data_IF_522424685388
#
_entry.id   IF_522424685388
#
_cell.length_a   1.000
_cell.length_b   1.000
_cell.length_c   1.000
_cell.angle_alpha   90.00
_cell.angle_beta   90.00
_cell.angle_gamma   90.00
#
_symmetry.space_group_name_H-M   'P 1'
#
loop_
_entity.id
_entity.type
_entity.pdbx_description
1 polymer ?
#
# COMPACT_ATOMS: atom_id res chain seq x y z
N UNK A 1 50.04 -67.44 42.98
CA UNK A 1 49.41 -67.31 44.55
C UNK A 1 48.18 -65.92 44.28
N UNK A 2 46.57 -66.55 44.62
CA UNK A 2 45.71 -65.98 44.96
C UNK A 2 44.96 -64.67 44.25
N UNK A 3 43.83 -64.60 43.32
CA UNK A 3 42.93 -63.63 43.15
C UNK A 3 42.28 -63.33 43.76
N UNK A 4 41.37 -62.15 44.05
CA UNK A 4 40.22 -61.89 44.74
C UNK A 4 40.29 -60.78 46.18
N UNK A 5 39.65 -59.82 46.39
CA UNK A 5 39.03 -59.32 45.64
C UNK A 5 38.75 -57.75 46.02
N UNK A 6 38.76 -56.46 45.65
CA UNK A 6 37.77 -55.00 45.96
C UNK A 6 36.22 -55.11 45.84
N UNK A 7 35.82 -55.14 47.38
CA UNK A 7 34.74 -54.79 47.57
C UNK A 7 34.64 -53.73 47.51
N UNK A 8 33.61 -52.74 46.70
CA UNK A 8 32.54 -51.46 47.04
C UNK A 8 32.23 -51.03 48.21
N UNK A 9 32.27 -50.79 49.13
CA UNK A 9 30.81 -50.34 50.18
C UNK A 9 30.32 -48.99 49.75
N UNK A 10 29.03 -49.65 49.68
CA UNK A 10 27.59 -49.04 49.05
C UNK A 10 27.91 -47.61 50.48
N UNK A 11 28.57 -46.19 50.32
CA UNK A 11 27.71 -45.50 51.24
C UNK A 11 26.67 -45.03 51.04
N UNK A 12 25.24 -45.41 51.95
CA UNK A 12 23.82 -44.67 52.17
C UNK A 12 23.67 -43.37 52.53
N UNK A 13 23.56 -42.40 51.64
CA UNK A 13 23.32 -40.63 52.14
C UNK A 13 21.94 -41.02 52.38
N UNK A 14 21.54 -40.03 52.94
CA UNK A 14 19.95 -39.82 53.97
C UNK A 14 19.50 -39.07 52.73
N UNK A 15 18.25 -39.18 52.33
CA UNK A 15 17.63 -38.44 51.05
C UNK A 15 16.94 -37.78 51.96
N UNK A 16 16.88 -36.76 52.39
CA UNK A 16 16.56 -35.28 52.81
C UNK A 16 15.57 -34.74 51.70
N UNK A 17 14.62 -34.69 51.43
CA UNK A 17 13.54 -34.21 50.13
C UNK A 17 13.64 -32.34 50.18
N UNK A 18 14.49 -32.16 49.99
CA UNK A 18 14.31 -30.30 49.60
C UNK A 18 12.82 -30.54 48.97
N UNK A 19 12.22 -30.05 49.13
CA UNK A 19 11.07 -29.90 47.98
C UNK A 19 11.13 -28.37 47.83
N UNK A 20 12.36 -28.21 46.73
CA UNK A 20 12.52 -26.54 46.03
C UNK A 20 10.61 -26.33 45.48
N UNK A 21 9.63 -25.85 45.79
CA UNK A 21 8.88 -25.50 44.98
C UNK A 21 9.33 -24.18 43.75
N UNK A 22 9.52 -24.89 42.96
CA UNK A 22 10.03 -24.11 41.37
C UNK A 22 9.17 -23.06 41.32
N UNK A 23 8.43 -22.36 41.87
CA UNK A 23 7.46 -21.69 41.12
C UNK A 23 8.23 -21.24 39.69
N UNK A 24 7.27 -22.10 38.82
CA UNK A 24 7.50 -21.13 37.20
C UNK A 24 6.29 -20.47 37.25
N UNK A 25 7.02 -19.12 37.52
CA UNK A 25 6.46 -17.76 36.84
C UNK A 25 5.91 -17.98 35.30
N UNK A 26 5.06 -18.48 34.90
CA UNK A 26 4.68 -18.37 33.63
C UNK A 26 4.00 -16.88 33.54
N UNK A 27 5.28 -15.96 33.13
CA UNK A 27 4.97 -14.74 32.74
C UNK A 27 4.71 -14.75 31.51
N UNK A 28 3.35 -14.72 31.19
CA UNK A 28 2.64 -14.76 29.53
C UNK A 28 3.53 -13.35 29.28
N UNK A 29 4.10 -13.44 28.24
CA UNK A 29 4.25 -11.89 27.75
C UNK A 29 3.05 -11.57 27.72
N UNK A 30 2.29 -10.21 28.33
CA UNK A 30 0.74 -9.52 27.62
C UNK A 30 1.35 -9.35 26.08
N UNK A 31 0.84 -9.90 25.35
CA UNK A 31 0.53 -9.78 23.77
C UNK A 31 -0.03 -8.30 23.81
N UNK A 32 0.71 -6.89 24.19
CA UNK A 32 -0.39 -6.05 23.81
C UNK A 32 -1.58 -5.74 22.60
N UNK A 33 -2.61 -6.13 23.11
CA UNK A 33 -3.70 -5.80 22.33
C UNK A 33 -3.25 -4.66 20.93
N UNK A 34 -3.33 -4.83 19.62
CA UNK A 34 -2.77 -4.04 18.15
C UNK A 34 -3.60 -2.37 18.76
N UNK A 35 -2.74 -1.76 18.95
CA UNK A 35 -3.36 -0.08 19.28
C UNK A 35 -4.44 0.27 18.28
N UNK A 36 -5.66 0.86 18.53
CA UNK A 36 -6.94 0.82 17.19
C UNK A 36 -6.31 1.91 16.18
N UNK A 37 -6.59 1.23 14.91
CA UNK A 37 -6.36 2.17 14.09
C UNK A 37 -6.75 3.49 13.78
N UNK A 38 -6.30 4.48 13.03
CA UNK A 38 -6.58 5.43 13.02
C UNK A 38 -7.75 6.10 12.51
N UNK A 39 -8.59 6.94 13.32
CA UNK A 39 -10.11 6.73 13.30
C UNK A 39 -10.21 7.75 11.50
N UNK A 40 -11.30 6.70 10.74
CA UNK A 40 -11.76 7.00 9.25
C UNK A 40 -11.19 5.91 8.51
N UNK A 41 -9.83 5.24 8.75
CA UNK A 41 -9.07 4.07 7.98
C UNK A 41 -10.15 2.76 7.94
N UNK A 42 -10.44 2.06 7.18
CA UNK A 42 -10.37 0.75 7.57
C UNK A 42 -10.00 -0.31 6.05
N UNK A 43 -9.82 -1.19 5.80
CA UNK A 43 -9.63 -2.55 5.24
C UNK A 43 -10.95 -3.42 5.68
N UNK A 44 -11.01 -3.90 4.63
CA UNK A 44 -11.52 -5.62 4.50
C UNK A 44 -11.49 -6.08 3.25
N UNK A 45 -10.57 -7.85 3.89
CA UNK A 45 -9.85 -8.39 3.03
C UNK A 45 -11.08 -9.75 2.54
N UNK A 46 -10.37 -10.73 1.85
CA UNK A 46 -11.17 -11.85 1.31
C UNK A 46 -11.92 -12.78 2.63
N UNK A 47 -11.26 -12.39 3.95
CA UNK A 47 -11.74 -13.29 4.62
C UNK A 47 -13.44 -12.99 5.11
N UNK A 48 -14.02 -11.65 4.49
CA UNK A 48 -15.42 -11.25 4.52
C UNK A 48 -15.80 -11.59 3.20
N UNK A 49 -16.21 -12.77 2.89
CA UNK A 49 -16.75 -12.90 1.11
C UNK A 49 -17.97 -12.92 0.83
N UNK A 50 -18.61 -11.88 2.29
CA UNK A 50 -20.02 -11.63 1.93
C UNK A 50 -20.07 -9.97 1.11
N UNK A 51 -19.05 -9.49 1.10
CA UNK A 51 -18.56 -8.45 0.64
C UNK A 51 -17.52 -8.11 -0.22
N UNK A 52 -16.28 -8.95 -0.08
CA UNK A 52 -15.26 -8.59 -1.34
C UNK A 52 -15.25 -10.36 -1.85
N UNK A 53 -15.04 -10.13 -3.04
CA UNK A 53 -14.31 -10.89 -4.02
C UNK A 53 -13.25 -10.61 -5.27
N UNK A 54 -12.61 -12.03 -5.62
CA UNK A 54 -11.90 -11.40 -6.77
C UNK A 54 -12.65 -10.68 -8.22
N UNK A 55 -13.50 -10.54 -8.49
CA UNK A 55 -14.18 -9.94 -9.20
C UNK A 55 -14.61 -8.36 -8.62
N UNK A 56 -15.00 -8.41 -7.79
CA UNK A 56 -15.49 -7.22 -6.94
C UNK A 56 -14.29 -6.70 -6.95
N UNK A 57 -13.06 -6.82 -6.66
CA UNK A 57 -12.23 -6.18 -6.16
C UNK A 57 -11.57 -5.76 -7.88
N UNK A 58 -11.09 -6.54 -8.88
CA UNK A 58 -10.53 -6.46 -10.28
C UNK A 58 -11.90 -5.27 -10.80
N UNK A 59 -13.26 -5.28 -10.19
CA UNK A 59 -14.37 -3.96 -10.78
C UNK A 59 -13.80 -3.07 -10.68
N UNK A 60 -13.51 -2.48 -9.08
CA UNK A 60 -13.31 -1.89 -8.55
C UNK A 60 -11.85 -0.86 -8.93
N UNK A 61 -10.68 -2.07 -9.62
CA UNK A 61 -9.65 -1.37 -9.64
C UNK A 61 -10.07 -0.56 -11.67
N UNK A 62 -10.85 -1.46 -12.09
CA UNK A 62 -11.57 -0.93 -13.50
C UNK A 62 -12.38 -0.04 -13.32
N UNK A 63 -13.25 0.33 -12.39
CA UNK A 63 -14.45 1.29 -12.75
C UNK A 63 -15.89 0.45 -13.03
N UNK A 64 -16.87 0.85 -12.91
CA UNK A 64 -18.20 0.19 -12.85
C UNK A 64 -18.60 0.37 -14.71
N UNK A 65 -17.94 0.73 -15.22
CA UNK A 65 -17.83 0.81 -16.45
C UNK A 65 -17.29 -0.16 -17.52
N UNK A 66 -16.21 -0.70 -16.89
CA UNK A 66 -15.06 -1.68 -17.79
C UNK A 66 -15.60 -3.59 -16.95
N UNK A 67 -15.17 -3.78 -18.67
CA UNK A 67 -16.14 -5.35 -18.73
C UNK A 67 -14.74 -6.14 -18.09
N UNK A 68 -14.86 -6.86 -17.04
CA UNK A 68 -13.58 -7.54 -15.97
C UNK A 68 -14.03 -8.94 -16.09
N UNK A 69 -13.51 -9.74 -16.65
CA UNK A 69 -14.10 -11.17 -16.40
C UNK A 69 -12.53 -12.21 -16.05
N UNK A 70 -13.05 -13.50 -15.55
CA UNK A 70 -11.35 -14.41 -15.19
C UNK A 70 -11.21 -13.50 -13.53
N UNK A 71 -11.67 -12.73 -13.29
CA UNK A 71 -10.61 -12.70 -11.94
C UNK A 71 -10.62 -13.34 -11.00
N UNK A 72 -9.05 -13.94 -10.36
CA UNK A 72 -9.16 -14.91 -9.29
C UNK A 72 -7.62 -14.03 -8.33
N UNK A 73 -7.74 -14.64 -7.11
CA UNK A 73 -6.96 -14.59 -6.57
C UNK A 73 -6.02 -15.77 -6.02
N UNK A 74 -5.08 -15.67 -5.66
CA UNK A 74 -3.98 -16.42 -4.60
C UNK A 74 -3.11 -15.82 -3.49
N UNK A 75 -3.13 -16.85 -2.58
CA UNK A 75 -2.38 -16.02 -0.92
C UNK A 75 -3.46 -16.89 0.16
N UNK A 76 -3.53 -16.07 1.05
CA UNK A 76 -4.24 -16.33 2.45
C UNK A 76 -5.17 -15.02 2.33
N UNK A 77 -6.34 -15.41 3.16
CA UNK A 77 -7.89 -14.57 3.23
C UNK A 77 -7.70 -12.98 3.68
N UNK A 78 -6.47 -12.99 4.23
CA UNK A 78 -6.54 -11.30 5.23
C UNK A 78 -5.33 -11.00 4.00
N UNK A 79 -4.33 -11.45 3.19
CA UNK A 79 -3.38 -10.59 2.02
C UNK A 79 -3.99 -9.87 1.36
N UNK A 80 -5.54 -9.88 1.08
CA UNK A 80 -6.01 -9.15 -0.42
C UNK A 80 -7.23 -9.27 0.24
N UNK A 81 -7.27 -7.68 -0.27
CA UNK A 81 -9.34 -6.85 0.39
C UNK A 81 -9.06 -5.33 -0.65
N UNK A 82 -10.08 -4.42 0.22
CA UNK A 82 -10.23 -3.46 0.23
C UNK A 82 -9.38 -2.10 0.82
N UNK A 83 -9.03 -1.08 0.92
CA UNK A 83 -8.81 -0.03 1.87
C UNK A 83 -9.36 1.27 1.42
N UNK A 84 -9.36 1.96 2.75
CA UNK A 84 -10.53 3.39 2.33
C UNK A 84 -9.56 3.92 3.35
N UNK A 85 -9.63 5.08 3.33
CA UNK A 85 -9.52 6.46 4.33
C UNK A 85 -8.06 6.51 4.50
N UNK A 86 -7.07 5.77 4.05
CA UNK A 86 -5.33 6.30 4.57
C UNK A 86 -5.71 7.77 4.14
N UNK A 87 -4.35 8.41 4.85
CA UNK A 87 -3.80 9.89 5.07
C UNK A 87 -3.74 9.88 3.48
N UNK A 88 -3.25 11.25 3.09
CA UNK A 88 -3.15 11.42 1.68
C UNK A 88 -2.07 13.07 1.82
N UNK A 89 -0.72 12.52 0.54
CA UNK A 89 0.06 13.73 0.89
C UNK A 89 -0.43 14.74 -0.97
N UNK A 90 -1.65 14.27 -1.29
CA UNK A 90 -1.97 14.34 -2.34
C UNK A 90 -2.17 13.78 -3.35
N UNK A 91 -0.66 12.90 -3.22
CA UNK A 91 -0.17 11.96 -4.44
C UNK A 91 -0.58 10.40 -4.48
N UNK A 92 -0.40 10.31 -2.92
CA UNK A 92 -0.91 8.68 -2.42
C UNK A 92 -1.84 8.14 -2.74
N UNK A 93 -2.08 7.22 -2.87
CA UNK A 93 -3.50 5.96 -3.22
C UNK A 93 -4.01 6.34 -1.68
N UNK A 94 -5.33 6.94 -1.15
CA UNK A 94 -6.20 6.64 -0.19
C UNK A 94 -6.85 5.92 0.16
N UNK A 95 -7.17 5.32 -1.37
CA UNK A 95 -8.85 3.93 -1.53
C UNK A 95 -8.32 3.55 -2.59
N UNK A 96 -8.91 1.57 -2.35
CA UNK A 96 -8.42 0.77 -3.31
C UNK A 96 -8.51 -0.30 -3.04
N UNK A 97 -8.27 -1.55 -3.90
CA UNK A 97 -7.51 -3.19 -3.63
C UNK A 97 -6.22 -2.66 -2.84
N UNK A 98 -5.79 -3.40 -1.73
CA UNK A 98 -4.63 -4.00 -1.42
C UNK A 98 -4.04 -5.34 -1.40
N UNK A 99 -3.20 -5.59 -2.10
CA UNK A 99 -2.52 -6.36 -1.77
C UNK A 99 -0.92 -6.94 -0.82
N UNK A 100 -0.97 -7.42 0.24
CA UNK A 100 -0.22 -7.55 1.10
C UNK A 100 0.88 -8.63 0.97
N UNK A 101 2.05 -8.81 1.71
CA UNK A 101 2.75 -9.72 1.93
C UNK A 101 2.27 -10.58 3.57
N UNK A 102 2.06 -9.72 4.75
CA UNK A 102 1.48 -9.29 5.48
C UNK A 102 0.11 -9.51 5.34
N UNK A 103 -0.66 -9.07 6.43
CA UNK A 103 -1.75 -9.04 7.42
C UNK A 103 -2.93 -7.58 6.83
N UNK A 104 -3.58 -7.49 6.16
CA UNK A 104 -4.38 -6.28 5.75
C UNK A 104 -5.55 -6.07 7.14
N UNK A 105 -5.59 -6.86 7.89
CA UNK A 105 -6.88 -6.84 9.57
C UNK A 105 -6.09 -7.00 10.19
N UNK A 106 -6.00 -6.83 12.21
CA UNK A 106 -5.44 -7.09 13.14
C UNK A 106 -6.00 -8.51 12.98
N UNK A 107 -5.12 -9.23 13.98
CA UNK A 107 -4.89 -10.67 14.19
C UNK A 107 -6.58 -11.17 14.97
N UNK A 108 -7.44 -11.95 14.49
CA UNK A 108 -8.31 -12.55 14.71
C UNK A 108 -7.83 -13.23 16.23
N UNK A 109 -7.47 -13.57 17.44
CA UNK A 109 -7.34 -13.98 18.78
C UNK A 109 -7.89 -15.55 18.70
N UNK A 110 -9.53 -15.34 17.77
CA UNK A 110 -10.23 -16.65 18.02
C UNK A 110 -10.02 -17.96 16.62
N UNK A 111 -9.04 -16.92 15.53
CA UNK A 111 -8.63 -17.43 14.20
C UNK A 111 -7.13 -18.25 14.24
N UNK A 112 -7.72 -19.84 14.47
CA UNK A 112 -6.57 -20.85 14.18
C UNK A 112 -5.64 -20.31 13.12
N UNK A 113 -6.26 -20.02 12.03
CA UNK A 113 -5.60 -19.74 10.54
C UNK A 113 -4.48 -18.36 10.67
N UNK A 114 -4.44 -17.51 11.69
CA UNK A 114 -3.89 -16.10 11.82
C UNK A 114 -2.83 -16.37 12.53
N UNK A 115 -1.69 -17.00 12.00
CA UNK A 115 -0.55 -17.14 12.50
C UNK A 115 0.25 -15.70 11.96
N UNK A 116 1.24 -15.99 13.44
CA UNK A 116 2.49 -14.74 13.02
C UNK A 116 1.93 -13.30 12.47
N UNK A 117 0.90 -12.90 12.69
CA UNK A 117 0.09 -11.49 12.43
C UNK A 117 0.22 -10.91 13.34
N UNK A 118 1.05 -9.87 13.85
CA UNK A 118 0.83 -9.03 14.45
C UNK A 118 0.22 -7.96 14.74
N UNK A 119 -0.14 -7.21 13.57
CA UNK A 119 -1.42 -6.24 13.05
C UNK A 119 -1.52 -5.86 11.74
N UNK A 120 -2.66 -5.02 11.82
CA UNK A 120 -2.58 -4.73 9.99
C UNK A 120 -1.34 -4.03 9.25
N UNK A 121 -0.70 -4.20 8.50
CA UNK A 121 0.12 -4.05 7.87
C UNK A 121 -0.20 -2.63 6.82
N UNK A 122 -0.93 -1.95 7.13
CA UNK A 122 -1.61 -0.80 5.99
C UNK A 122 -2.25 0.19 7.27
N UNK A 123 -3.57 -0.34 8.54
CA UNK A 123 -3.52 0.53 8.52
C UNK A 123 -2.79 0.92 9.77
N UNK A 124 -2.60 2.76 9.81
CA UNK A 124 -1.98 3.32 11.28
C UNK A 124 -2.55 3.25 12.50
N UNK A 125 -2.11 3.74 13.57
CA UNK A 125 -0.51 4.76 13.27
C UNK A 125 0.22 4.05 13.41
N UNK A 126 1.68 4.34 12.82
CA UNK A 126 2.80 4.14 12.24
C UNK A 126 3.59 3.39 13.80
N UNK A 127 3.23 2.33 14.30
CA UNK A 127 3.64 2.19 15.66
C UNK A 127 4.65 0.84 15.71
N UNK A 128 4.97 0.43 14.97
CA UNK A 128 5.79 -0.79 14.92
C UNK A 128 7.07 -0.58 13.49
N UNK A 129 7.90 -1.34 13.38
CA UNK A 129 9.06 -0.92 12.44
C UNK A 129 9.46 -2.17 11.79
N UNK A 130 8.48 -3.21 12.08
CA UNK A 130 9.06 -4.60 12.00
C UNK A 130 7.92 -5.05 12.12
N UNK A 131 6.32 -4.93 11.47
CA UNK A 131 5.39 -5.21 11.50
C UNK A 131 5.23 -6.46 10.32
N UNK A 132 5.00 -7.73 10.47
CA UNK A 132 4.94 -9.14 10.29
C UNK A 132 3.83 -9.84 9.56
N UNK A 133 3.67 -10.44 9.12
CA UNK A 133 2.46 -11.90 9.12
C UNK A 133 3.26 -12.90 7.87
N UNK A 134 4.30 -14.02 8.47
CA UNK A 134 4.72 -14.92 7.96
C UNK A 134 3.32 -16.24 7.89
N UNK A 135 3.65 -16.29 6.90
CA UNK A 135 2.19 -17.13 6.42
C UNK A 135 3.15 -18.48 5.52
N UNK A 136 4.27 -18.90 5.13
CA UNK A 136 5.32 -19.79 4.86
C UNK A 136 5.41 -19.30 3.63
N UNK A 137 6.47 -20.36 2.79
CA UNK A 137 6.41 -20.98 1.12
C UNK A 137 5.07 -20.66 0.35
N UNK A 138 4.47 -19.92 0.07
CA UNK A 138 3.71 -19.98 -1.17
C UNK A 138 4.29 -20.60 -2.51
N UNK A 139 4.03 -22.13 -2.88
CA UNK A 139 4.77 -22.33 -4.14
C UNK A 139 4.22 -21.14 -5.42
N UNK A 140 5.62 -20.61 -6.27
CA UNK A 140 5.85 -20.00 -7.48
C UNK A 140 4.82 -20.36 -8.46
N UNK A 141 3.35 -19.97 -8.53
CA UNK A 141 2.94 -20.16 -9.80
C UNK A 141 3.36 -19.55 -11.15
N UNK A 142 4.14 -18.56 -10.92
CA UNK A 142 4.54 -17.40 -11.48
C UNK A 142 5.83 -16.15 -11.90
N UNK A 143 6.20 -16.82 -11.41
CA UNK A 143 7.99 -16.73 -11.46
C UNK A 143 8.57 -15.81 -10.82
N UNK A 144 7.84 -15.08 -9.26
CA UNK A 144 8.51 -14.07 -8.65
C UNK A 144 9.80 -14.33 -7.74
N UNK A 145 9.88 -15.83 -7.85
CA UNK A 145 11.29 -16.35 -6.93
C UNK A 145 12.52 -16.43 -8.43
N UNK A 146 12.03 -16.06 -9.91
CA UNK A 146 13.08 -15.85 -10.35
C UNK A 146 13.34 -13.91 -10.82
N UNK A 147 12.19 -13.13 -10.32
CA UNK A 147 11.90 -11.92 -10.40
C UNK A 147 13.41 -10.87 -9.45
N UNK A 148 12.90 -12.06 -8.07
CA UNK A 148 13.91 -11.66 -7.40
C UNK A 148 14.84 -12.10 -7.49
N UNK A 149 15.02 -13.45 -7.83
CA UNK A 149 16.66 -14.06 -7.37
C UNK A 149 17.02 -14.82 -6.28
N UNK A 150 16.06 -14.99 -5.79
CA UNK A 150 15.66 -15.64 -4.09
C UNK A 150 14.40 -16.20 -4.34
N UNK A 151 14.19 -17.03 -2.83
CA UNK A 151 13.26 -17.53 -2.54
C UNK A 151 12.15 -16.46 -1.68
N UNK A 152 10.88 -16.61 -2.27
CA UNK A 152 10.05 -16.02 -2.03
C UNK A 152 9.09 -16.46 -0.58
N UNK A 153 8.47 -15.33 -0.20
CA UNK A 153 7.06 -16.05 1.35
C UNK A 153 6.00 -15.30 0.70
N UNK A 154 4.71 -15.89 1.39
CA UNK A 154 3.83 -14.61 1.64
C UNK A 154 3.54 -14.31 0.20
N UNK A 155 3.06 -15.00 -1.07
CA UNK A 155 3.00 -14.25 -2.39
C UNK A 155 1.12 -14.34 -2.03
N UNK A 156 0.80 -12.92 -2.40
CA UNK A 156 -0.39 -12.23 -2.66
C UNK A 156 -0.80 -12.28 -4.72
N UNK A 157 -1.57 -12.50 -5.06
CA UNK A 157 -1.64 -12.21 -6.52
C UNK A 157 -3.08 -12.02 -6.74
N UNK A 158 -3.20 -11.11 -7.54
CA UNK A 158 -4.52 -10.46 -7.91
C UNK A 158 -4.46 -10.41 -9.71
N UNK A 159 -5.44 -11.62 -10.24
CA UNK A 159 -5.52 -11.67 -11.72
C UNK A 159 -6.44 -11.38 -12.48
N UNK A 160 -6.31 -10.71 -13.48
CA UNK A 160 -8.12 -10.51 -14.05
C UNK A 160 -7.89 -9.95 -15.78
N UNK A 161 -9.15 -10.48 -16.66
CA UNK A 161 -9.55 -9.92 -17.69
C UNK A 161 -10.23 -8.61 -17.92
N UNK A 162 -9.39 -7.67 -19.01
CA UNK A 162 -10.20 -6.62 -19.08
C UNK A 162 -10.34 -6.37 -20.17
N UNK A 163 -11.79 -5.79 -20.93
CA UNK A 163 -11.74 -5.18 -22.31
C UNK A 163 -11.02 -4.09 -22.61
N UNK A 164 -9.85 -4.07 -23.66
CA UNK A 164 -9.19 -2.97 -23.52
C UNK A 164 -10.57 -1.79 -24.71
N UNK A 165 -10.48 -0.63 -24.17
CA UNK A 165 -11.25 0.59 -24.73
C UNK A 165 -10.54 1.77 -25.81
N UNK A 166 -8.94 1.40 -25.86
CA UNK A 166 -8.00 2.34 -26.29
C UNK A 166 -6.75 1.55 -26.76
N UNK A 167 -5.40 1.95 -26.92
CA UNK A 167 -4.39 1.28 -27.89
C UNK A 167 -3.69 1.36 -26.76
N UNK A 168 -3.62 2.16 -25.11
CA UNK A 168 -2.62 1.79 -24.15
C UNK A 168 -3.67 1.68 -22.91
N UNK A 169 -2.92 0.93 -22.10
CA UNK A 169 -3.49 0.83 -20.60
C UNK A 169 -2.49 1.15 -19.46
N UNK A 170 -3.41 1.66 -18.74
CA UNK A 170 -2.97 2.10 -17.88
C UNK A 170 -3.55 2.06 -16.29
N UNK A 171 -2.80 1.17 -15.18
CA UNK A 171 -2.74 0.99 -13.89
C UNK A 171 -1.47 1.80 -12.92
N UNK A 172 -2.56 2.91 -11.73
CA UNK A 172 -2.06 3.17 -10.47
C UNK A 172 -1.92 2.61 -9.94
N UNK A 173 -0.54 2.26 -8.99
CA UNK A 173 -0.41 1.78 -8.12
C UNK A 173 0.71 2.55 -6.90
N UNK A 174 0.74 2.27 -5.54
CA UNK A 174 1.94 3.07 -4.79
C UNK A 174 2.18 1.30 -4.52
N UNK A 175 3.25 1.90 -3.77
CA UNK A 175 4.03 0.36 -2.95
C UNK A 175 4.66 0.98 -1.12
N UNK A 176 3.74 0.61 -0.54
CA UNK A 176 4.15 0.51 1.39
C UNK A 176 5.21 -0.63 1.41
N UNK A 177 6.09 -0.44 2.27
CA UNK A 177 6.92 -1.00 2.71
C UNK A 177 7.46 -0.83 4.28
N UNK A 178 7.50 -1.92 5.16
CA UNK A 178 8.41 -1.87 6.48
C UNK A 178 10.06 -2.35 6.16
N UNK A 179 10.61 -2.17 5.00
CA UNK A 179 12.06 -2.20 4.60
C UNK A 179 12.78 -1.35 4.56
N UNK A 180 11.98 0.25 5.00
CA UNK A 180 12.65 1.53 4.81
C UNK A 180 13.27 1.50 6.71
N UNK A 181 12.80 0.42 7.47
CA UNK A 181 13.17 1.20 8.97
C UNK A 181 14.89 0.47 9.30
N UNK A 182 15.55 0.96 9.74
CA UNK A 182 16.46 0.37 10.30
C UNK A 182 16.25 -0.97 11.01
N UNK A 183 17.29 -2.14 11.64
CA UNK A 183 17.25 -3.05 12.10
C UNK A 183 16.96 -2.86 13.67
N UNK A 184 17.45 -1.82 14.55
CA UNK A 184 17.63 -1.66 15.76
C UNK A 184 18.33 0.41 15.82
N UNK A 185 18.34 1.13 16.88
CA UNK A 185 18.43 2.55 17.52
C UNK A 185 20.50 2.50 16.33
N UNK A 186 21.39 1.46 16.70
CA UNK A 186 22.57 1.21 16.78
C UNK A 186 22.88 0.97 15.44
N UNK A 187 21.92 0.11 14.40
CA UNK A 187 22.21 -0.01 13.37
C UNK A 187 21.01 0.09 12.26
N UNK A 188 21.09 1.46 12.13
CA UNK A 188 19.98 2.18 11.65
C UNK A 188 19.71 1.98 10.08
N UNK A 189 20.77 1.73 9.34
CA UNK A 189 20.69 1.10 7.93
C UNK A 189 18.93 0.57 7.85
N UNK A 190 18.59 0.87 6.75
CA UNK A 190 17.80 0.14 6.23
C UNK A 190 17.36 -1.14 5.87
N UNK A 191 16.65 -2.34 6.27
CA UNK A 191 16.68 -3.64 5.84
C UNK A 191 16.78 -3.82 4.46
N UNK A 192 16.24 -2.54 3.61
CA UNK A 192 16.61 -2.69 2.03
C UNK A 192 17.75 -2.52 1.65
N UNK A 193 18.46 -1.79 1.94
CA UNK A 193 20.30 -1.21 1.96
C UNK A 193 20.83 -3.01 2.26
N UNK A 194 20.27 -3.99 3.04
CA UNK A 194 21.31 -4.73 3.11
C UNK A 194 20.61 -6.31 2.41
N UNK A 195 19.88 -6.37 1.84
CA UNK A 195 19.30 -7.24 0.50
C UNK A 195 17.90 -7.68 0.23
N UNK A 196 17.36 -7.00 1.73
CA UNK A 196 15.24 -7.54 1.95
C UNK A 196 14.80 -6.57 0.70
N UNK A 197 14.41 -6.86 -0.21
CA UNK A 197 14.14 -6.64 -0.84
C UNK A 197 12.70 -6.97 -2.34
N UNK A 198 11.27 -7.14 -0.97
CA UNK A 198 10.74 -7.66 -1.44
C UNK A 198 9.55 -6.89 -3.16
N UNK A 199 9.77 -8.55 -4.14
CA UNK A 199 9.38 -8.19 -5.40
C UNK A 199 8.13 -8.15 -5.68
N UNK A 200 7.59 -6.65 -6.38
CA UNK A 200 6.39 -6.62 -6.60
C UNK A 200 6.74 -6.64 -8.36
N UNK A 201 5.78 -7.35 -9.03
CA UNK A 201 5.50 -7.65 -10.85
C UNK A 201 4.08 -6.95 -10.44
N UNK A 202 3.72 -6.34 -11.68
CA UNK A 202 2.17 -5.82 -12.73
C UNK A 202 2.71 -6.13 -13.63
N UNK A 203 2.01 -7.23 -14.43
CA UNK A 203 2.13 -7.58 -16.17
C UNK A 203 0.65 -6.96 -16.63
N UNK A 204 1.01 -6.70 -17.55
CA UNK A 204 -0.17 -6.56 -18.93
C UNK A 204 0.54 -7.64 -19.95
N UNK A 205 -0.55 -8.42 -20.02
CA UNK A 205 -0.28 -9.49 -21.41
C UNK A 205 0.92 -10.52 -21.04
N UNK A 206 1.70 -10.46 -20.07
CA UNK A 206 2.85 -11.17 -19.54
C UNK A 206 3.97 -10.05 -19.49
N UNK A 207 3.96 -8.95 -20.27
CA UNK A 207 4.64 -7.67 -19.91
C UNK A 207 4.90 -6.80 -18.84
N UNK A 208 6.46 -7.13 -18.03
CA UNK A 208 6.37 -6.24 -16.66
C UNK A 208 6.03 -4.93 -17.39
N UNK A 209 5.30 -4.06 -16.23
CA UNK A 209 4.99 -2.43 -16.64
C UNK A 209 5.46 -2.11 -14.94
N UNK A 210 5.32 -2.41 -14.06
CA UNK A 210 5.83 -1.58 -12.85
C UNK A 210 7.17 -1.61 -12.58
N UNK A 211 7.35 -0.15 -13.27
CA UNK A 211 8.78 0.50 -13.32
C UNK A 211 8.87 1.55 -12.61
N UNK A 212 9.71 2.20 -12.17
CA UNK A 212 10.15 3.33 -12.04
C UNK A 212 10.16 4.64 -13.14
N UNK A 213 9.27 5.56 -13.00
CA UNK A 213 9.25 5.82 -13.93
C UNK A 213 10.13 6.41 -15.00
N UNK A 214 9.83 6.76 -16.24
CA UNK A 214 11.51 6.98 -17.15
C UNK A 214 12.65 5.94 -17.26
N UNK A 215 12.33 4.90 -16.80
CA UNK A 215 12.95 3.89 -16.90
C UNK A 215 12.66 2.53 -17.29
N UNK A 216 13.69 1.57 -16.96
CA UNK A 216 12.96 -0.09 -17.13
C UNK A 216 13.41 -0.32 -16.30
N UNK A 217 14.00 -0.01 -14.49
CA UNK A 217 14.53 -0.66 -13.68
C UNK A 217 12.86 -0.89 -12.95
N UNK A 218 12.78 -2.02 -12.10
CA UNK A 218 11.69 -3.02 -11.34
C UNK A 218 11.30 -1.97 -10.07
N UNK A 219 10.12 -1.57 -9.43
CA UNK A 219 10.06 -0.96 -8.61
C UNK A 219 9.96 -1.82 -7.23
N UNK A 220 10.64 -1.31 -6.19
CA UNK A 220 11.10 -2.39 -4.85
C UNK A 220 11.27 -0.62 -3.66
N UNK A 221 11.54 -1.40 -2.72
CA UNK A 221 11.92 -0.30 -1.57
C UNK A 221 13.45 -0.22 -1.98
N UNK A 222 14.25 -0.96 -2.86
CA UNK A 222 15.53 -0.59 -3.11
C UNK A 222 15.57 0.22 -4.44
N UNK A 223 14.54 0.61 -4.97
CA UNK A 223 14.62 1.43 -5.99
C UNK A 223 14.07 3.25 -6.07
N UNK A 224 12.97 2.57 -4.86
CA UNK A 224 12.45 4.38 -4.30
C UNK A 224 12.70 3.70 -3.48
N UNK A 225 13.83 5.20 -2.88
CA UNK A 225 13.97 5.42 -1.23
C UNK A 225 14.56 6.84 -1.31
N UNK A 226 14.72 7.23 0.24
CA UNK A 226 15.42 8.53 0.62
C UNK A 226 16.63 8.76 -0.22
N UNK A 227 17.44 8.21 -1.15
CA UNK A 227 18.53 8.27 -1.46
C UNK A 227 18.68 7.65 -3.21
N UNK A 228 17.21 7.42 -3.51
CA UNK A 228 17.12 6.63 -4.87
C UNK A 228 15.87 7.10 -5.31
N UNK A 229 15.57 7.85 -6.88
CA UNK A 229 14.19 8.33 -6.98
C UNK A 229 13.58 8.66 -5.61
N UNK A 230 13.78 9.54 -4.57
CA UNK A 230 13.06 10.33 -3.68
C UNK A 230 12.67 11.09 -4.20
N UNK A 231 12.23 11.30 -5.51
CA UNK A 231 10.75 12.52 -5.87
C UNK A 231 9.65 11.59 -5.45
N UNK A 232 9.56 10.01 -5.64
CA UNK A 232 8.43 9.37 -5.95
C UNK A 232 8.38 8.66 -4.12
N UNK A 233 9.57 9.10 -2.99
CA UNK A 233 9.32 8.35 -2.03
C UNK A 233 8.73 9.72 -0.95
N UNK A 234 7.92 8.86 0.12
CA UNK A 234 7.28 9.81 0.91
C UNK A 234 7.67 8.46 2.29
N UNK A 235 8.85 9.28 3.03
CA UNK A 235 8.84 8.67 4.30
C UNK A 235 8.30 8.59 5.32
N UNK A 236 8.29 7.81 6.49
CA UNK A 236 7.48 7.62 7.34
C UNK A 236 8.16 7.06 8.32
N UNK A 237 9.54 7.03 8.14
CA UNK A 237 10.41 6.85 9.45
C UNK A 237 11.85 7.40 9.44
N UNK A 238 12.59 7.35 10.34
CA UNK A 238 14.17 8.09 10.65
C UNK A 238 14.69 7.21 11.12
N UNK A 239 15.69 6.27 10.28
CA UNK A 239 16.31 5.13 10.75
C UNK A 239 15.59 4.44 11.52
N UNK A 240 15.59 4.03 12.99
CA UNK A 240 14.73 3.69 13.60
C UNK A 240 13.89 3.99 14.32
N UNK A 241 13.31 4.98 14.16
CA UNK A 241 12.26 5.50 14.83
C UNK A 241 10.85 5.80 13.79
N UNK A 242 9.73 5.11 14.20
CA UNK A 242 8.29 5.32 13.31
C UNK A 242 8.05 6.97 13.39
N UNK A 243 8.00 7.07 11.84
CA UNK A 243 6.81 8.14 11.71
C UNK A 243 5.70 9.07 11.92
N UNK A 244 4.90 9.49 11.74
CA UNK A 244 3.61 10.11 12.44
C UNK A 244 2.74 10.03 11.27
N UNK A 245 2.89 9.41 10.44
CA UNK A 245 1.88 9.56 8.95
C UNK A 245 1.14 8.45 9.38
N UNK A 246 -0.22 8.37 9.60
CA UNK A 246 -0.93 7.72 10.01
C UNK A 246 -0.98 5.97 8.90
N UNK A 247 -0.28 5.51 8.79
CA UNK A 247 -0.38 3.77 7.66
C UNK A 247 1.05 3.32 8.60
N UNK A 248 0.73 1.74 8.75
CA UNK A 248 1.65 1.49 9.31
C UNK A 248 2.94 1.20 8.63
N UNK A 249 3.13 1.61 7.08
CA UNK A 249 4.02 1.73 6.66
C UNK A 249 5.48 2.60 6.88
N UNK A 250 6.83 1.72 6.84
CA UNK A 250 7.81 2.73 7.38
C UNK A 250 8.08 3.62 6.26
N UNK A 251 7.79 3.43 4.98
CA UNK A 251 7.43 4.73 3.72
C UNK A 251 6.78 3.74 3.08
N UNK A 252 6.55 5.18 1.87
CA UNK A 252 5.63 4.34 0.75
C UNK A 252 5.76 5.49 -0.08
N UNK A 253 5.27 4.87 -1.16
CA UNK A 253 5.66 5.69 -2.81
C UNK A 253 4.20 6.79 -3.09
N UNK A 254 4.55 7.61 -3.82
CA UNK A 254 3.69 8.04 -4.62
C UNK A 254 2.64 7.45 -5.58
N UNK A 255 1.54 7.47 -6.30
CA UNK A 255 1.34 6.47 -7.15
C UNK A 255 1.91 6.80 -8.58
N UNK A 256 2.03 5.16 -8.80
CA UNK A 256 2.93 5.34 -9.80
C UNK A 256 2.43 4.48 -11.08
N UNK A 257 2.30 4.95 -12.41
CA UNK A 257 2.10 4.04 -13.21
C UNK A 257 2.33 2.76 -14.27
N UNK A 258 1.76 1.79 -13.58
CA UNK A 258 2.16 0.82 -14.81
C UNK A 258 1.49 1.01 -16.16
N UNK A 259 2.27 1.06 -17.52
CA UNK A 259 1.47 1.16 -18.83
C UNK A 259 2.10 0.37 -20.02
N UNK A 260 1.13 0.18 -20.93
CA UNK A 260 1.65 -0.81 -21.83
C UNK A 260 0.62 -0.74 -22.92
N UNK A 261 1.35 -1.11 -24.51
CA UNK A 261 0.60 -0.71 -25.30
C UNK A 261 0.05 -1.97 -25.87
N UNK A 262 -1.64 -1.62 -25.95
CA UNK A 262 -3.01 -3.06 -26.48
C UNK A 262 -3.29 -2.85 -27.28
N UNK A 263 -4.45 -3.91 -27.77
CA UNK A 263 -5.20 -3.35 -28.61
C UNK A 263 -6.53 -3.34 -28.25
N UNK A 264 -6.84 -2.13 -28.86
CA UNK A 264 -8.72 -1.79 -28.51
C UNK A 264 -9.22 -2.83 -28.83
N UNK A 265 -10.69 -3.58 -28.16
CA UNK A 265 -11.55 -4.21 -28.60
C UNK A 265 -11.01 -5.24 -28.24
N UNK A 266 -9.67 -6.06 -27.85
CA UNK A 266 -9.03 -6.83 -27.33
C UNK A 266 -9.23 -7.31 -25.94
N UNK A 267 -9.23 -8.53 -25.42
CA UNK A 267 -8.29 -8.74 -23.88
C UNK A 267 -7.62 -8.27 -23.40
N UNK A 268 -7.25 -8.07 -22.52
CA UNK A 268 -5.74 -7.43 -21.41
C UNK A 268 -5.80 -8.52 -20.26
N UNK A 269 -5.34 -8.84 -20.04
CA UNK A 269 -4.74 -9.67 -19.31
C UNK A 269 -4.08 -8.99 -17.78
N UNK A 270 -4.27 -8.69 -17.15
CA UNK A 270 -3.60 -8.27 -15.74
C UNK A 270 -3.39 -8.90 -14.69
N UNK A 271 -1.99 -9.20 -14.70
CA UNK A 271 -1.67 -9.52 -13.58
C UNK A 271 -0.80 -8.96 -12.33
N UNK A 272 -1.47 -8.91 -10.69
CA UNK A 272 -0.41 -8.02 -9.88
C UNK A 272 0.36 -9.33 -8.71
N UNK A 273 0.88 -9.36 -8.59
CA UNK A 273 1.79 -9.86 -7.27
C UNK A 273 2.71 -9.44 -6.76
N UNK A 274 2.97 -9.63 -5.52
CA UNK A 274 3.74 -9.16 -4.42
C UNK A 274 4.22 -10.08 -3.73
N UNK A 275 5.24 -10.57 -3.12
CA UNK A 275 5.67 -11.64 -2.50
C UNK A 275 6.71 -11.16 -1.10
N UNK A 276 7.70 -11.93 -0.41
CA UNK A 276 8.34 -11.21 0.72
C UNK A 276 9.19 -11.90 -0.23
N UNK A 277 10.64 -11.35 -0.06
CA UNK A 277 12.04 -11.59 -0.16
C UNK A 277 13.29 -11.67 0.65
N UNK A 278 13.84 -13.46 1.05
CA UNK A 278 14.27 -14.30 1.70
C UNK A 278 14.33 -14.45 2.97
N UNK A 279 13.29 -13.32 3.74
CA UNK A 279 12.16 -13.88 4.71
C UNK A 279 10.84 -13.87 4.17
N UNK A 280 9.90 -14.37 5.53
CA UNK A 280 8.46 -13.79 5.31
C UNK A 280 8.16 -12.82 6.58
N UNK A 281 9.45 -11.77 6.94
CA UNK A 281 9.16 -11.30 8.32
C UNK A 281 8.51 -9.98 8.24
N UNK A 282 9.36 -8.74 7.55
CA UNK A 282 9.28 -7.53 6.80
C UNK A 282 7.75 -7.53 5.78
N UNK A 283 6.84 -6.75 6.42
CA UNK A 283 5.50 -6.81 5.39
C UNK A 283 5.51 -5.62 4.11
N UNK A 284 5.31 -6.05 2.91
CA UNK A 284 5.24 -4.97 2.19
C UNK A 284 3.69 -4.99 1.68
N UNK A 285 3.20 -3.87 1.24
CA UNK A 285 1.93 -4.01 0.32
C UNK A 285 1.73 -3.03 -1.18
N UNK A 286 1.35 -3.71 -1.91
CA UNK A 286 0.81 -2.96 -3.28
C UNK A 286 -0.48 -2.15 -3.15
N UNK A 287 -0.92 -1.12 -3.80
CA UNK A 287 -2.62 -0.65 -3.02
C UNK A 287 -2.83 -0.12 -4.71
N UNK A 288 -3.68 -0.43 -5.12
CA UNK A 288 -4.09 -0.14 -6.69
C UNK A 288 -5.50 0.98 -6.27
N UNK A 289 -5.55 1.76 -7.00
CA UNK A 289 -6.20 2.60 -7.44
C UNK A 289 -7.46 2.26 -7.56
N UNK A 290 -8.56 2.94 -6.69
CA UNK A 290 -10.01 2.93 -7.13
C UNK A 290 -10.23 3.21 -8.45
N UNK A 291 -11.16 2.71 -9.20
CA UNK A 291 -10.81 2.99 -10.79
C UNK A 291 -9.48 3.42 -11.21
N UNK A 292 -8.52 3.15 -11.05
CA UNK A 292 -7.18 3.31 -11.13
C UNK A 292 -6.61 2.59 -12.51
N UNK A 293 -7.59 1.78 -13.19
CA UNK A 293 -7.23 0.62 -14.24
C UNK A 293 -7.73 1.90 -15.35
N UNK A 294 -7.47 1.94 -16.69
CA UNK A 294 -7.99 2.75 -17.83
C UNK A 294 -7.19 2.51 -18.84
N UNK A 295 -7.99 3.15 -20.43
CA UNK A 295 -7.20 3.36 -21.43
C UNK A 295 -7.22 4.46 -21.90
N UNK A 296 -6.25 4.66 -23.14
CA UNK A 296 -6.21 6.25 -23.45
C UNK A 296 -5.18 5.85 -24.68
N UNK A 297 -5.37 6.72 -25.97
CA UNK A 297 -4.76 6.90 -26.74
C UNK A 297 -2.78 7.54 -26.68
N UNK A 298 -2.60 7.69 -25.68
CA UNK A 298 -1.37 8.50 -25.63
C UNK A 298 -1.07 8.01 -23.98
N UNK A 299 0.29 7.63 -24.07
CA UNK A 299 1.17 7.07 -22.98
C UNK A 299 0.72 8.25 -21.47
N UNK A 300 0.97 8.38 -20.31
CA UNK A 300 1.33 9.16 -19.37
C UNK A 300 2.67 9.71 -19.67
N UNK A 301 2.59 10.51 -19.46
CA UNK A 301 4.29 11.36 -19.97
C UNK A 301 4.59 11.93 -18.34
N UNK A 302 3.61 12.05 -17.60
CA UNK A 302 3.79 13.45 -15.89
C UNK A 302 3.26 12.19 -15.01
N UNK A 303 4.36 11.59 -14.21
CA UNK A 303 4.26 10.60 -13.35
C UNK A 303 3.96 11.24 -12.18
N UNK A 304 3.28 11.14 -10.95
CA UNK A 304 2.65 11.57 -10.05
C UNK A 304 4.24 11.30 -9.05
N UNK A 305 4.72 12.36 -8.27
CA UNK A 305 5.54 12.85 -7.51
C UNK A 305 5.04 12.98 -5.92
N UNK A 306 5.92 12.81 -4.81
CA UNK A 306 5.47 13.19 -3.69
C UNK A 306 4.82 14.50 -3.27
N UNK A 307 5.59 15.37 -4.10
CA UNK A 307 5.92 16.56 -3.55
C UNK A 307 5.22 18.05 -4.56
N UNK A 308 5.02 16.99 -5.58
CA UNK A 308 4.26 17.69 -7.16
C UNK A 308 2.74 17.86 -6.71
N UNK A 309 2.35 19.21 -7.54
CA UNK A 309 0.85 19.15 -7.35
C UNK A 309 0.26 18.29 -8.11
N UNK A 310 -0.76 18.05 -8.64
CA UNK A 310 -1.85 17.11 -9.39
C UNK A 310 -1.12 16.55 -10.75
N UNK A 311 -0.98 15.17 -10.75
CA UNK A 311 -0.22 14.68 -12.27
C UNK A 311 -1.37 14.15 -13.45
N UNK A 312 -0.77 13.46 -14.42
CA UNK A 312 -1.83 13.51 -15.23
C UNK A 312 -2.35 11.79 -14.40
N UNK A 313 -3.50 11.36 -13.94
CA UNK A 313 -4.45 10.31 -13.61
C UNK A 313 -5.69 10.78 -14.69
N UNK A 314 -5.52 9.39 -15.34
CA UNK A 314 -6.77 9.41 -16.30
C UNK A 314 -8.19 9.24 -15.18
N UNK A 315 -9.34 10.64 -15.79
CA UNK A 315 -10.10 10.80 -14.62
C UNK A 315 -11.11 9.25 -14.95
N UNK A 316 -12.07 9.52 -14.53
CA UNK A 316 -13.01 8.20 -13.81
C UNK A 316 -13.97 7.81 -14.74
N UNK A 317 -13.66 8.63 -16.37
CA UNK A 317 -14.31 8.06 -17.55
C UNK A 317 -13.62 7.38 -18.43
N UNK A 318 -13.77 5.78 -17.80
CA UNK A 318 -13.08 4.65 -18.61
C UNK A 318 -14.14 4.91 -19.88
N UNK A 319 -13.20 5.46 -21.23
CA UNK A 319 -13.72 5.20 -22.37
C UNK A 319 -14.85 6.94 -22.31
N UNK A 320 -14.07 8.06 -22.80
CA UNK A 320 -14.65 8.99 -23.73
C UNK A 320 -14.08 10.18 -24.45
N UNK A 321 -13.35 10.69 -25.55
CA UNK A 321 -12.66 11.28 -25.46
C UNK A 321 -13.02 12.79 -25.21
N UNK A 322 -12.22 13.70 -24.75
CA UNK A 322 -11.90 14.75 -23.96
C UNK A 322 -10.58 15.67 -24.43
N UNK A 323 -10.70 16.41 -25.41
CA UNK A 323 -9.29 17.21 -25.79
C UNK A 323 -9.31 17.94 -24.74
N UNK A 324 -8.14 17.63 -23.58
CA UNK A 324 -7.78 18.79 -22.51
C UNK A 324 -6.87 19.23 -22.48
N UNK A 325 -7.03 20.60 -22.94
CA UNK A 325 -6.10 21.54 -22.88
C UNK A 325 -5.77 22.23 -21.80
N UNK A 326 -4.84 22.01 -21.28
CA UNK A 326 -3.70 22.51 -20.39
C UNK A 326 -3.66 24.17 -20.61
N UNK A 327 -4.95 24.37 -19.77
CA UNK A 327 -4.14 25.72 -18.97
C UNK A 327 -4.25 26.43 -18.09
N UNK A 328 -3.08 26.32 -17.35
CA UNK A 328 -2.73 26.93 -16.09
C UNK A 328 -3.64 27.70 -15.28
N UNK A 329 -3.85 27.81 -14.07
CA UNK A 329 -5.02 28.52 -13.19
C UNK A 329 -3.34 29.15 -12.14
N UNK A 330 -3.26 30.30 -12.48
CA UNK A 330 -2.15 31.28 -11.95
C UNK A 330 -3.24 32.26 -11.06
N UNK A 331 -3.78 32.12 -9.75
CA UNK A 331 -4.58 32.59 -9.15
C UNK A 331 -3.99 34.45 -9.33
N UNK A 332 -5.35 35.04 -9.44
CA UNK A 332 -4.91 36.29 -8.83
C UNK A 332 -6.87 36.93 -9.00
N UNK A 333 -7.00 38.44 -8.15
CA UNK A 333 -8.25 38.23 -6.51
C UNK A 333 -9.88 38.72 -7.79
N UNK A 334 -10.61 38.54 -6.58
CA UNK A 334 -11.95 39.38 -6.72
C UNK A 334 -11.95 40.59 -7.71
N UNK A 335 -12.58 40.85 -8.05
CA UNK A 335 -12.85 42.29 -8.96
C UNK A 335 -14.23 42.33 -9.59
N UNK A 336 -15.38 42.79 -8.65
CA UNK A 336 -16.56 43.32 -9.37
C UNK A 336 -17.28 43.32 -11.09
N UNK A 337 -18.44 42.32 -11.28
CA UNK A 337 -18.62 42.64 -12.52
C UNK A 337 -19.42 44.43 -12.73
N UNK A 338 -19.49 44.50 -14.20
CA UNK A 338 -20.09 45.77 -14.81
C UNK A 338 -20.37 45.26 -16.13
N UNK A 339 -21.68 45.30 -16.26
CA UNK A 339 -22.56 45.18 -17.42
C UNK A 339 -22.65 46.46 -17.86
N UNK A 340 -22.87 46.38 -19.35
CA UNK A 340 -22.89 47.81 -20.64
C UNK A 340 -24.34 47.97 -21.14
N UNK A 341 -25.05 49.09 -20.99
CA UNK A 341 -26.35 48.88 -20.74
C UNK A 341 -26.77 49.65 -22.18
N UNK A 342 -28.46 49.05 -22.19
CA UNK A 342 -29.46 49.34 -23.50
C UNK A 342 -30.26 51.04 -22.77
N UNK A 343 -30.33 51.68 -24.06
CA UNK A 343 -30.95 53.09 -24.03
C UNK A 343 -32.20 53.16 -23.63
N UNK A 344 -32.52 54.12 -22.57
CA UNK A 344 -34.18 54.49 -22.06
C UNK A 344 -34.31 56.32 -21.80
N UNK A 345 -34.97 56.90 -22.52
CA UNK A 345 -35.10 58.26 -22.05
C UNK A 345 -36.16 58.93 -21.05
N UNK A 346 -36.13 59.99 -20.47
CA UNK A 346 -35.74 60.23 -19.24
C UNK A 346 -37.27 60.48 -18.29
N UNK A 347 -36.83 60.35 -17.00
CA UNK A 347 -37.60 60.78 -15.64
C UNK A 347 -37.15 62.27 -15.63
N UNK A 348 -38.59 62.85 -14.84
CA UNK A 348 -38.28 64.31 -14.57
C UNK A 348 -37.48 64.21 -13.06
N UNK A 349 -36.55 65.50 -12.85
CA UNK A 349 -36.31 65.77 -11.51
C UNK A 349 -37.19 66.27 -10.00
N UNK A 350 -36.47 66.04 -8.93
CA UNK A 350 -36.79 67.07 -8.42
C UNK A 350 -35.68 66.40 -6.95
N UNK A 351 -35.37 67.37 -6.28
CA UNK A 351 -34.03 68.04 -5.53
C UNK A 351 -33.42 67.25 -4.26
N UNK A 352 -32.50 67.34 -3.82
CA UNK A 352 -31.36 67.08 -2.50
C UNK A 352 -32.09 67.26 -1.30
N UNK A 353 -31.59 66.23 -0.38
CA UNK A 353 -31.26 66.70 1.17
C UNK A 353 -30.18 66.07 1.63
N UNK A 354 -30.42 66.94 3.14
CA UNK A 354 -28.36 66.71 3.41
C UNK A 354 -27.61 65.57 4.09
N UNK A 355 -26.00 65.71 4.29
CA UNK A 355 -25.86 64.88 5.07
C UNK A 355 -25.87 64.40 6.95
N UNK A 356 -25.86 63.18 6.79
CA UNK A 356 -25.94 63.27 8.93
C UNK A 356 -24.57 62.92 9.30
N UNK A 357 -24.35 63.33 10.65
CA UNK A 357 -23.09 63.82 11.28
C UNK A 357 -22.09 62.39 11.69
N UNK A 358 -20.69 62.63 11.80
CA UNK A 358 -20.25 61.76 12.62
C UNK A 358 -20.13 61.92 14.14
N UNK A 359 -19.88 60.39 14.70
CA UNK A 359 -19.85 60.08 16.26
C UNK A 359 -18.79 60.07 16.95
N UNK A 360 -18.47 60.55 17.61
CA UNK A 360 -17.15 60.99 18.66
C UNK A 360 -15.96 59.75 19.04
#
# INVERSE_FOLDING_TARGET
MSTLPIRLRRLTAPTTAFLAVLALSATGSAVAAPAPSTAGQSTTSLRNTSTVSAQSLAQMVAGPKATVTNATVSGKDVQIGTVKGLPGDGNAITEGVALSTGSLIDPDPTADSDTDITRSAVLGPNDALDTTGDFGTVEDPAGLGKVAGTDVYDEAVLEFDVTATSSNVVLYYSLGSEEYAGATEGTPASWQSRGYKDPLSIQVNGTECAHVPGTQTAVSAATINESSNAGYYTANVSGHTPGQIPVEFNGYTSALPCQAAVTQGKTVHVRVAIADAQDGQLDSTVLLRTQGLGFTDKPITEPCTAKAGTCDIPGTNNGSNGANNSKGSTTHPARASRASPTTAPPRPRREPRPPWPVCP
#
